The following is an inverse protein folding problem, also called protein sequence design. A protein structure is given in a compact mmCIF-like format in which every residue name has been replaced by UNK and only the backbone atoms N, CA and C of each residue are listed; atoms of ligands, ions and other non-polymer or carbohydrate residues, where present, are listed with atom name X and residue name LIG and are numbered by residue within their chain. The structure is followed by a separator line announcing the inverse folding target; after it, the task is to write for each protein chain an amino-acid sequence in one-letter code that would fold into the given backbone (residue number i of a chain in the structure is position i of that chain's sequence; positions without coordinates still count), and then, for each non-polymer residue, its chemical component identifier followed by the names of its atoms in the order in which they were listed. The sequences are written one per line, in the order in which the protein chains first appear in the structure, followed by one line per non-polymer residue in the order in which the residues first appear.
data_IF_874028092436
#
_entry.id   IF_874028092436
#
_cell.length_a   1.000
_cell.length_b   1.000
_cell.length_c   1.000
_cell.angle_alpha   90.00
_cell.angle_beta   90.00
_cell.angle_gamma   90.00
#
_symmetry.space_group_name_H-M   'P 1'
#
loop_
_entity.id
_entity.type
_entity.pdbx_description
1 polymer ?
#
# COMPACT_ATOMS: atom_id res chain seq x y z
N UNK A 1 23.73 -8.88 14.09
CA UNK A 1 22.45 -9.09 13.38
C UNK A 1 22.41 -8.01 11.59
N UNK A 2 21.89 -8.72 10.95
CA UNK A 2 21.89 -7.91 9.86
C UNK A 2 20.68 -7.31 9.40
N UNK A 3 21.28 -5.70 9.53
CA UNK A 3 19.68 -4.29 9.11
C UNK A 3 19.16 -5.03 8.10
N UNK A 4 18.18 -5.02 8.21
CA UNK A 4 16.79 -5.66 7.07
C UNK A 4 16.40 -4.17 6.60
N UNK A 5 17.17 -4.18 5.53
CA UNK A 5 16.88 -2.58 4.31
C UNK A 5 15.82 -3.42 3.76
N UNK A 6 14.80 -2.61 3.43
CA UNK A 6 14.14 -2.85 1.98
C UNK A 6 14.75 -1.41 1.11
N UNK A 7 14.94 -2.43 0.03
CA UNK A 7 15.18 -1.53 -1.13
C UNK A 7 14.81 -1.54 -2.65
N UNK A 8 14.29 -0.81 -3.44
CA UNK A 8 13.68 -0.60 -4.71
C UNK A 8 14.95 -0.03 -5.72
N UNK A 9 14.41 -0.25 -6.78
CA UNK A 9 15.19 0.27 -8.05
C UNK A 9 14.06 0.86 -8.74
N UNK A 10 13.85 2.72 -9.09
CA UNK A 10 13.18 2.70 -10.53
C UNK A 10 13.98 3.65 -11.70
N UNK A 11 13.51 2.77 -12.85
CA UNK A 11 14.19 3.48 -14.03
C UNK A 11 13.08 3.84 -14.68
N UNK A 12 13.36 4.97 -15.34
CA UNK A 12 12.80 5.44 -16.23
C UNK A 12 13.54 6.21 -17.38
N UNK A 13 13.48 5.95 -18.89
CA UNK A 13 14.15 6.27 -19.63
C UNK A 13 13.55 7.50 -20.65
N UNK A 14 13.48 7.78 -21.80
CA UNK A 14 12.58 9.07 -22.31
C UNK A 14 11.76 8.69 -23.04
N UNK A 15 10.81 7.14 -22.42
CA UNK A 15 9.05 7.20 -22.63
C UNK A 15 8.66 7.86 -21.51
N UNK A 16 7.37 7.93 -21.85
CA UNK A 16 5.95 8.93 -21.36
C UNK A 16 5.21 8.00 -20.81
N UNK A 17 4.77 7.48 -19.47
CA UNK A 17 6.02 7.69 -18.14
C UNK A 17 5.99 6.01 -17.71
N UNK A 18 6.20 5.13 -18.70
CA UNK A 18 6.40 3.81 -18.30
C UNK A 18 7.64 3.44 -17.30
N UNK A 19 7.97 3.55 -16.21
CA UNK A 19 8.47 3.46 -15.38
C UNK A 19 9.00 1.58 -14.97
N UNK A 20 9.95 1.23 -14.75
CA UNK A 20 10.04 0.53 -14.28
C UNK A 20 10.68 -0.05 -12.97
N UNK A 21 10.16 -0.83 -11.82
CA UNK A 21 10.26 -0.60 -10.82
C UNK A 21 10.75 -1.99 -10.11
N UNK A 22 11.71 -2.49 -9.39
CA UNK A 22 12.24 -3.66 -9.23
C UNK A 22 12.17 -3.75 -7.47
N UNK A 23 12.11 -4.64 -7.21
CA UNK A 23 12.27 -5.20 -5.31
C UNK A 23 12.28 -6.22 -5.60
N UNK A 24 13.26 -6.66 -4.47
CA UNK A 24 13.14 -8.36 -3.59
C UNK A 24 13.10 -9.27 -4.95
N UNK A 25 13.48 -9.29 -5.96
CA UNK A 25 13.36 -9.99 -7.25
C UNK A 25 12.41 -9.87 -8.30
N UNK A 26 11.47 -9.34 -7.81
CA UNK A 26 10.38 -8.61 -8.69
C UNK A 26 10.57 -7.65 -9.50
N UNK A 27 9.74 -7.47 -10.44
CA UNK A 27 9.57 -6.65 -11.34
C UNK A 27 8.08 -5.88 -11.23
N UNK A 28 7.94 -4.61 -11.76
CA UNK A 28 6.33 -4.05 -11.80
C UNK A 28 6.12 -2.95 -12.87
N UNK A 29 5.78 -2.75 -13.70
CA UNK A 29 5.63 -1.16 -14.46
C UNK A 29 4.53 -0.48 -13.45
N UNK A 30 5.23 0.94 -14.07
CA UNK A 30 4.25 1.86 -13.13
C UNK A 30 4.35 3.05 -14.31
N UNK A 31 3.32 3.84 -14.32
CA UNK A 31 2.62 4.53 -15.49
C UNK A 31 1.50 5.75 -15.17
N UNK A 32 1.25 6.11 -16.14
CA UNK A 32 0.69 7.57 -15.50
C UNK A 32 -0.73 7.33 -16.77
N UNK A 33 -1.80 7.63 -16.79
CA UNK A 33 -3.08 7.08 -17.83
C UNK A 33 -2.79 8.27 -18.82
N UNK A 34 -3.47 7.95 -20.10
CA UNK A 34 -3.25 8.48 -21.25
C UNK A 34 -3.38 9.85 -21.43
N UNK A 35 -4.21 10.20 -20.36
CA UNK A 35 -5.03 11.75 -20.39
C UNK A 35 -3.99 12.33 -19.42
N UNK A 36 -3.47 11.98 -19.27
CA UNK A 36 -1.79 12.72 -18.33
C UNK A 36 -0.21 12.74 -19.18
N UNK A 37 -0.75 12.18 -19.96
CA UNK A 37 0.40 12.01 -20.91
C UNK A 37 1.15 10.48 -21.25
N UNK A 38 0.50 9.82 -20.38
CA UNK A 38 1.25 8.21 -20.29
C UNK A 38 0.45 7.38 -21.14
N UNK A 39 0.86 6.02 -20.99
CA UNK A 39 0.74 4.64 -21.77
C UNK A 39 -0.14 3.90 -21.29
N UNK A 40 -0.37 4.32 -19.56
CA UNK A 40 -1.43 3.36 -18.76
C UNK A 40 -1.23 1.75 -19.20
N UNK A 41 0.22 1.66 -19.43
CA UNK A 41 0.82 0.31 -19.02
C UNK A 41 1.33 -0.35 -17.57
N UNK A 42 0.53 0.48 -16.22
CA UNK A 42 1.21 0.14 -15.49
C UNK A 42 0.44 1.28 -14.40
N UNK A 43 0.30 0.69 -12.81
CA UNK A 43 -0.34 1.28 -11.76
C UNK A 43 0.00 2.70 -11.71
N UNK A 44 -0.74 3.78 -11.22
CA UNK A 44 0.27 4.59 -11.21
C UNK A 44 0.34 5.19 -9.84
N UNK A 45 2.35 6.03 -9.59
CA UNK A 45 3.04 5.93 -8.19
C UNK A 45 1.66 5.91 -7.11
N UNK A 46 0.53 6.95 -6.76
CA UNK A 46 -0.02 7.14 -5.91
C UNK A 46 -1.04 5.55 -5.58
N UNK A 47 -1.63 5.12 -7.02
CA UNK A 47 -2.27 3.77 -6.40
C UNK A 47 -0.85 2.40 -6.16
N UNK A 48 0.23 2.70 -6.45
CA UNK A 48 1.33 1.34 -5.47
C UNK A 48 1.15 2.13 -4.14
N UNK A 49 1.30 3.37 -4.11
CA UNK A 49 1.35 3.74 -2.22
C UNK A 49 -0.10 2.62 -1.72
N UNK A 50 -1.12 3.17 -2.26
CA UNK A 50 -2.40 2.53 -1.52
C UNK A 50 -2.42 0.91 -1.40
N UNK A 51 -2.31 0.77 -2.80
CA UNK A 51 -1.44 -0.91 -3.17
C UNK A 51 -0.78 -1.56 -1.72
N UNK A 52 0.32 -1.05 -1.38
CA UNK A 52 1.17 -1.27 -0.29
C UNK A 52 0.15 -1.31 0.75
N UNK A 53 -0.69 -0.04 1.40
CA UNK A 53 -1.14 0.07 2.80
C UNK A 53 -2.23 -1.38 2.39
N UNK A 54 -2.53 -1.34 1.62
CA UNK A 54 -3.69 -2.47 1.01
C UNK A 54 -3.43 -3.96 2.15
N UNK A 55 -1.92 -4.36 0.89
CA UNK A 55 -1.97 -5.34 0.95
C UNK A 55 -0.85 -5.96 2.39
N UNK A 56 -0.16 -4.67 3.12
CA UNK A 56 0.28 -5.18 4.35
C UNK A 56 -0.89 -4.97 4.91
N UNK A 57 -2.20 -4.55 4.95
CA UNK A 57 -3.26 -4.38 6.04
C UNK A 57 -3.87 -5.56 5.77
N UNK A 58 -3.98 -6.46 4.65
CA UNK A 58 -4.61 -7.79 4.43
C UNK A 58 -3.95 -8.99 4.96
N UNK A 59 -2.49 -8.61 4.99
CA UNK A 59 -1.21 -9.74 5.54
C UNK A 59 -1.45 -9.80 6.84
N UNK A 60 -1.33 -8.53 7.62
CA UNK A 60 -1.64 -8.88 8.75
C UNK A 60 -2.41 -8.85 9.48
N UNK A 61 -3.76 -8.98 9.02
CA UNK A 61 -5.05 -9.12 9.68
C UNK A 61 -5.23 -10.92 9.50
N UNK A 62 -4.63 -11.16 7.73
CA UNK A 62 -4.67 -12.72 7.58
C UNK A 62 -3.70 -13.71 8.93
N UNK A 63 -2.89 -13.07 9.30
CA UNK A 63 -1.90 -13.78 10.01
C UNK A 63 -2.44 -13.79 11.63
N UNK A 64 -2.92 -12.35 11.68
CA UNK A 64 -3.62 -12.43 13.94
C UNK A 64 -4.88 -13.74 12.79
N UNK A 65 -5.71 -13.58 12.06
CA UNK A 65 -7.10 -14.71 12.12
C UNK A 65 -6.01 -16.17 12.49
N UNK A 66 -5.29 -16.84 11.42
CA UNK A 66 -5.17 -17.90 11.14
C UNK A 66 -4.07 -18.31 12.73
N UNK A 67 -3.65 -17.45 13.40
CA UNK A 67 -3.40 -17.50 14.59
C UNK A 67 -4.07 -17.98 15.63
N UNK A 68 -4.73 -17.45 15.32
CA UNK A 68 -6.29 -17.07 16.44
C UNK A 68 -7.30 -18.29 16.20
N UNK A 69 -7.20 -18.90 14.86
CA UNK A 69 -7.88 -20.20 14.44
C UNK A 69 -9.65 -19.48 13.84
N UNK A 70 -9.69 -17.92 13.60
CA UNK A 70 -10.71 -17.55 12.83
C UNK A 70 -10.87 -17.60 11.97
N UNK A 71 -11.97 -17.96 11.25
CA UNK A 71 -12.96 -18.57 10.00
C UNK A 71 -13.04 -17.21 9.21
N UNK A 72 -11.70 -16.71 8.81
CA UNK A 72 -11.72 -15.49 7.95
C UNK A 72 -11.49 -16.42 6.27
N UNK A 73 -12.47 -16.03 5.51
CA UNK A 73 -11.96 -17.18 4.11
C UNK A 73 -11.16 -15.90 3.39
N UNK A 74 -11.72 -14.56 3.49
CA UNK A 74 -11.05 -13.43 2.52
C UNK A 74 -11.16 -12.31 3.25
N UNK A 75 -10.42 -11.25 2.70
CA UNK A 75 -10.61 -9.69 3.07
C UNK A 75 -10.41 -9.17 1.93
N UNK A 76 -11.38 -8.22 1.60
CA UNK A 76 -11.10 -6.97 0.13
C UNK A 76 -11.55 -5.68 1.17
N UNK A 77 -9.94 -5.08 0.77
CA UNK A 77 -9.76 -3.77 1.01
C UNK A 77 -9.98 -2.38 0.20
N UNK A 78 -11.12 -1.64 0.02
CA UNK A 78 -11.09 -0.01 -0.73
C UNK A 78 -10.10 1.01 -0.17
N UNK A 79 -9.46 1.68 -0.69
CA UNK A 79 -8.55 2.15 -0.55
C UNK A 79 -8.66 3.45 -1.52
N UNK A 80 -8.67 4.79 -0.96
CA UNK A 80 -8.36 6.22 -1.34
C UNK A 80 -7.91 7.16 -0.55
N UNK A 81 -6.98 7.82 -1.66
CA UNK A 81 -6.71 9.29 -1.33
C UNK A 81 -7.74 9.95 -1.14
N UNK A 82 -8.20 11.46 -0.05
CA UNK A 82 -9.35 11.67 -0.31
C UNK A 82 -9.08 13.13 -0.20
N UNK A 83 -7.50 13.94 -0.67
CA UNK A 83 -7.43 15.00 -0.82
C UNK A 83 -7.76 15.29 -2.40
N UNK A 84 -7.68 16.72 -2.69
CA UNK A 84 -7.49 17.21 -3.78
C UNK A 84 -6.11 17.32 -4.57
N UNK A 85 -5.43 16.76 -5.38
CA UNK A 85 -3.90 16.96 -5.51
C UNK A 85 -2.82 18.08 -4.87
N UNK A 86 -3.69 19.48 -5.44
CA UNK A 86 -3.11 20.59 -4.74
C UNK A 86 -3.00 20.58 -3.12
N UNK A 87 -3.92 19.76 -2.88
CA UNK A 87 -3.75 20.05 -1.08
C UNK A 87 -2.48 18.96 -0.66
N UNK A 88 -1.87 17.91 -1.71
CA UNK A 88 -1.05 16.71 -1.14
C UNK A 88 0.29 17.48 -0.36
N UNK A 89 0.33 18.60 -0.14
CA UNK A 89 1.43 18.98 0.58
C UNK A 89 1.29 19.53 2.06
N UNK A 90 -0.38 19.15 2.36
CA UNK A 90 -0.84 19.46 3.36
C UNK A 90 -0.90 17.98 4.57
N UNK A 91 -1.95 17.74 5.25
CA UNK A 91 -2.37 16.91 5.95
C UNK A 91 -3.42 16.20 4.78
N UNK A 92 -2.46 14.72 4.71
CA UNK A 92 -3.23 13.56 3.49
C UNK A 92 -4.11 12.79 4.30
N UNK A 93 -5.41 12.44 3.68
CA UNK A 93 -6.31 11.84 4.09
C UNK A 93 -6.64 10.58 3.52
N UNK A 94 -6.09 9.43 4.15
CA UNK A 94 -6.93 7.92 3.33
C UNK A 94 -7.24 7.23 4.04
N UNK A 95 -8.56 6.59 3.13
CA UNK A 95 -9.58 5.90 4.15
C UNK A 95 -9.25 4.53 3.48
N UNK A 96 -9.80 3.61 4.40
CA UNK A 96 -9.85 1.76 3.96
C UNK A 96 -10.89 1.62 4.32
N UNK A 97 -11.71 0.98 3.55
CA UNK A 97 -13.11 -0.06 3.71
C UNK A 97 -12.76 -1.21 4.28
N UNK A 98 -12.49 -1.83 4.66
CA UNK A 98 -12.41 -3.73 4.97
C UNK A 98 -13.84 -4.06 5.27
N UNK A 99 -13.85 -5.34 3.72
CA UNK A 99 -14.68 -5.98 3.83
C UNK A 99 -13.62 -7.74 4.42
N UNK A 100 -14.60 -8.24 5.87
CA UNK A 100 -14.05 -9.61 5.93
C UNK A 100 -15.18 -10.53 5.46
N UNK A 101 -14.58 -11.14 5.09
CA UNK A 101 -15.93 -12.53 4.35
C UNK A 101 -15.69 -13.94 5.28
N UNK A 102 -16.63 -14.42 5.52
CA UNK A 102 -16.18 -16.00 6.50
C UNK A 102 -17.12 -15.63 7.73
N UNK A 103 -17.46 -16.85 8.32
CA UNK A 103 -18.19 -17.45 9.40
C UNK A 103 -17.65 -16.61 10.50
N UNK A 104 -17.55 -15.78 10.85
CA UNK A 104 -17.03 -14.32 12.12
C UNK A 104 -18.13 -13.23 12.93
N UNK A 105 -18.28 -13.53 14.04
CA UNK A 105 -19.08 -12.80 14.97
C UNK A 105 -18.44 -11.28 14.73
N UNK A 106 -19.66 -10.70 15.20
CA UNK A 106 -19.11 -9.14 15.23
C UNK A 106 -18.15 -8.91 15.99
N UNK A 107 -17.62 -9.38 17.43
CA UNK A 107 -16.51 -9.37 18.16
C UNK A 107 -15.20 -9.55 17.59
N UNK A 108 -15.25 -10.92 16.78
CA UNK A 108 -14.36 -11.09 15.64
C UNK A 108 -13.99 -9.85 14.54
N UNK A 109 -15.14 -9.22 13.94
CA UNK A 109 -14.60 -8.84 13.17
C UNK A 109 -14.41 -6.95 13.20
N UNK A 110 -15.08 -6.64 14.68
CA UNK A 110 -14.00 -5.73 15.31
C UNK A 110 -12.71 -5.68 16.13
N UNK A 111 -12.22 -7.29 16.06
CA UNK A 111 -10.91 -6.80 16.40
C UNK A 111 -10.73 -7.54 15.73
N UNK A 112 -10.74 -7.85 14.26
CA UNK A 112 -9.63 -7.79 13.20
C UNK A 112 -9.82 -6.38 12.58
N UNK A 113 -10.38 -5.28 13.09
CA UNK A 113 -10.61 -4.04 12.00
C UNK A 113 -9.74 -3.05 13.27
N UNK A 114 -9.67 -3.58 14.52
CA UNK A 114 -8.24 -3.12 15.26
C UNK A 114 -7.14 -3.76 14.72
N UNK A 115 -6.72 -4.73 14.61
CA UNK A 115 -6.02 -5.52 14.23
C UNK A 115 -5.02 -4.69 12.91
N UNK A 116 -6.24 -4.40 11.79
CA UNK A 116 -5.68 -3.27 10.85
C UNK A 116 -4.47 -2.00 10.94
N UNK A 117 -4.61 -1.38 12.04
CA UNK A 117 -3.68 -0.41 12.47
C UNK A 117 -2.32 -0.91 12.52
N UNK A 118 -2.38 -2.38 12.99
CA UNK A 118 -1.04 -2.68 13.48
C UNK A 118 -0.03 -3.05 12.58
N UNK A 119 -0.54 -3.08 11.27
CA UNK A 119 0.46 -3.11 10.11
C UNK A 119 1.47 -2.30 9.93
N UNK A 120 2.90 -2.67 9.57
CA UNK A 120 4.03 -1.96 9.67
C UNK A 120 3.71 -0.31 8.52
N UNK A 121 3.31 -0.67 7.61
CA UNK A 121 3.00 0.07 6.16
C UNK A 121 1.69 1.14 6.91
N UNK A 122 0.95 0.41 7.79
CA UNK A 122 0.14 1.89 8.32
C UNK A 122 1.34 3.15 9.61
N UNK A 123 2.09 2.20 10.37
CA UNK A 123 2.57 2.77 11.39
C UNK A 123 3.67 3.76 10.43
N UNK A 124 4.54 3.38 9.37
CA UNK A 124 5.73 4.28 8.61
C UNK A 124 4.13 5.77 7.93
N UNK A 125 3.53 5.10 7.50
CA UNK A 125 2.40 6.19 6.97
C UNK A 125 1.81 7.41 8.18
N UNK A 126 1.82 6.65 9.44
CA UNK A 126 1.13 7.72 10.51
C UNK A 126 1.81 8.73 11.30
N UNK A 127 3.85 8.20 11.14
CA UNK A 127 4.40 9.01 11.68
C UNK A 127 5.37 9.86 10.57
N UNK A 128 6.00 10.50 11.16
CA UNK A 128 6.38 11.82 10.32
C UNK A 128 7.78 10.74 9.03
N UNK A 129 7.78 11.14 7.75
CA UNK A 129 8.81 10.61 7.41
C UNK A 129 9.53 11.53 6.63
N UNK A 130 11.04 11.40 6.83
CA UNK A 130 12.35 11.91 6.21
C UNK A 130 12.98 11.15 5.16
N UNK A 131 13.03 12.06 4.02
CA UNK A 131 13.04 11.96 2.73
C UNK A 131 14.72 12.76 2.32
N UNK A 132 15.78 11.79 2.24
CA UNK A 132 16.49 12.46 1.67
C UNK A 132 17.06 11.66 0.01
N UNK A 133 18.21 12.89 -0.53
CA UNK A 133 18.33 12.61 -1.90
C UNK A 133 19.87 13.30 -2.11
N UNK A 134 20.72 12.01 -2.67
CA UNK A 134 22.39 12.33 -3.05
C UNK A 134 22.20 12.34 -4.60
N UNK A 135 22.75 12.78 -5.75
CA UNK A 135 23.73 12.32 -7.04
C UNK A 135 24.12 11.49 -6.86
N UNK A 136 24.14 10.17 -7.65
CA UNK A 136 25.98 9.91 -7.93
C UNK A 136 25.77 9.73 -9.17
#
# INVERSE_FOLDING_TARGET
MAENKVTAITELDRSHYRTKVYAGGHFIYSDEPADLGGTDEGMTPAALLLASLGSCTAITIRMYADRKEMALEAIKIHLSIDNKEEELSKDTNISRQIEFIGDLTDKERDRLLQIADKCPIHKILSNPISITSVMI
#
